data_IF_254707123456
#
_entry.id   IF_254707123456
#
_cell.length_a   1.000
_cell.length_b   1.000
_cell.length_c   1.000
_cell.angle_alpha   90.00
_cell.angle_beta   90.00
_cell.angle_gamma   90.00
#
_symmetry.space_group_name_H-M   'P 1'
#
loop_
_entity.id
_entity.type
_entity.pdbx_description
1 polymer ?
#
# COMPACT_ATOMS: atom_id res chain seq x y z
N UNK A 1 22.46 14.69 -19.36
CA UNK A 1 22.29 13.33 -20.05
C UNK A 1 21.06 12.87 -20.63
N UNK A 2 20.24 12.51 -21.47
CA UNK A 2 19.22 11.33 -21.19
C UNK A 2 19.63 10.09 -20.75
N UNK A 3 18.17 9.93 -20.47
CA UNK A 3 17.79 8.24 -19.66
C UNK A 3 18.62 7.28 -20.94
N UNK A 4 19.38 6.15 -20.23
CA UNK A 4 20.35 5.52 -21.30
C UNK A 4 19.17 4.06 -21.22
N UNK A 5 19.22 3.83 -22.06
CA UNK A 5 18.50 2.22 -22.82
C UNK A 5 19.45 1.55 -21.62
N UNK A 6 18.40 0.95 -21.24
CA UNK A 6 18.68 0.09 -19.83
C UNK A 6 18.55 -1.62 -20.50
N UNK A 7 19.12 -2.23 -19.75
CA UNK A 7 19.72 -3.50 -20.32
C UNK A 7 19.21 -4.19 -19.63
N UNK A 8 18.07 -5.50 -19.97
CA UNK A 8 18.11 -6.37 -18.84
C UNK A 8 18.61 -6.68 -17.52
N UNK A 9 17.79 -7.21 -17.16
CA UNK A 9 18.33 -7.54 -15.53
C UNK A 9 17.36 -8.78 -15.07
N UNK A 10 17.93 -9.82 -14.16
CA UNK A 10 17.21 -10.40 -12.91
C UNK A 10 16.41 -9.64 -11.62
N UNK A 11 15.03 -9.84 -11.51
CA UNK A 11 14.29 -9.20 -10.05
C UNK A 11 14.99 -9.51 -9.42
N UNK A 12 15.16 -8.73 -7.87
CA UNK A 12 15.85 -8.94 -7.01
C UNK A 12 14.63 -10.14 -6.09
N UNK A 13 15.18 -11.08 -5.28
CA UNK A 13 14.44 -12.11 -4.93
C UNK A 13 14.90 -11.82 -3.12
N UNK A 14 13.84 -12.56 -2.25
CA UNK A 14 13.66 -12.11 -0.93
C UNK A 14 14.66 -12.43 -0.39
N UNK A 15 15.78 -13.31 -0.99
CA UNK A 15 16.74 -14.41 -0.39
C UNK A 15 17.96 -13.38 -0.14
N UNK A 16 18.17 -12.43 -1.33
CA UNK A 16 18.93 -11.32 -2.16
C UNK A 16 18.95 -10.18 -0.96
N UNK A 17 17.86 -9.64 -0.42
CA UNK A 17 18.03 -8.60 0.15
C UNK A 17 18.84 -8.03 1.66
N UNK A 18 19.09 -7.72 1.60
CA UNK A 18 20.12 -6.79 3.39
C UNK A 18 19.17 -6.98 3.96
N UNK A 19 19.21 -7.34 5.36
CA UNK A 19 18.10 -7.81 6.43
C UNK A 19 17.59 -6.62 7.02
N UNK A 20 16.47 -6.15 6.93
CA UNK A 20 16.19 -5.07 7.68
C UNK A 20 16.54 -4.87 8.86
N UNK A 21 16.78 -3.16 9.06
CA UNK A 21 17.34 -3.14 10.49
C UNK A 21 15.88 -2.97 11.98
N UNK A 22 14.45 -2.46 11.05
CA UNK A 22 13.68 -2.11 11.83
C UNK A 22 12.74 -3.42 11.92
N UNK A 23 11.59 -3.51 13.02
CA UNK A 23 10.22 -4.54 13.09
C UNK A 23 9.19 -4.15 12.69
N UNK A 24 8.85 -3.01 12.15
CA UNK A 24 7.65 -2.49 11.51
C UNK A 24 6.70 -3.64 11.15
N UNK A 25 5.57 -3.25 11.41
CA UNK A 25 4.31 -4.18 10.96
C UNK A 25 3.32 -3.96 9.66
N UNK A 26 3.19 -3.68 9.04
CA UNK A 26 2.34 -3.43 7.72
C UNK A 26 0.51 -3.43 9.10
N UNK A 27 -0.28 -2.47 8.37
CA UNK A 27 -0.93 -2.27 9.02
C UNK A 27 -1.96 -1.86 7.74
N UNK A 28 -3.24 -2.24 7.39
CA UNK A 28 -4.25 -1.75 6.16
C UNK A 28 -4.77 -0.10 6.80
N UNK A 29 -5.29 -0.20 8.26
CA UNK A 29 -6.04 1.40 8.17
C UNK A 29 -4.73 2.18 8.36
N UNK A 30 -3.25 1.95 8.52
CA UNK A 30 -1.67 2.85 8.47
C UNK A 30 -1.52 3.39 6.75
N UNK A 31 -1.92 2.23 6.02
CA UNK A 31 -1.02 2.01 4.83
C UNK A 31 -1.06 2.85 3.88
N UNK A 32 -0.64 3.15 2.79
CA UNK A 32 -1.17 3.72 1.66
C UNK A 32 0.11 2.90 0.76
N UNK A 33 -0.26 2.67 -0.84
CA UNK A 33 0.60 2.54 -1.65
C UNK A 33 0.91 3.73 -3.00
N UNK A 34 1.95 3.75 -3.04
CA UNK A 34 2.64 4.62 -4.13
C UNK A 34 3.10 3.65 -5.46
N UNK A 35 2.39 3.98 -6.44
CA UNK A 35 3.31 3.83 -7.46
C UNK A 35 3.56 4.67 -8.00
N UNK A 36 4.80 4.16 -8.61
CA UNK A 36 5.96 5.52 -8.38
C UNK A 36 6.80 5.93 -10.10
N UNK A 37 6.05 6.74 -10.75
CA UNK A 37 6.63 6.98 -11.64
C UNK A 37 6.37 6.30 -12.66
N UNK A 38 5.31 4.91 -12.88
CA UNK A 38 5.38 4.24 -14.00
C UNK A 38 4.35 4.25 -15.21
N UNK A 39 5.09 5.88 -15.53
CA UNK A 39 4.61 6.23 -17.35
C UNK A 39 4.97 5.65 -18.22
N UNK A 40 4.51 5.40 -19.15
CA UNK A 40 5.20 4.89 -20.53
C UNK A 40 6.33 5.61 -21.16
N UNK A 41 6.39 6.52 -21.10
CA UNK A 41 7.65 6.98 -21.17
C UNK A 41 9.41 6.73 -20.15
N UNK A 42 8.67 6.63 -19.12
CA UNK A 42 10.10 5.98 -18.23
C UNK A 42 10.09 4.23 -18.63
N UNK A 43 9.09 3.37 -18.65
CA UNK A 43 9.31 1.93 -19.10
C UNK A 43 9.90 1.93 -20.48
N UNK A 44 9.74 3.23 -21.36
CA UNK A 44 9.76 2.87 -23.00
C UNK A 44 11.44 2.84 -23.08
N UNK A 45 12.37 3.15 -22.51
CA UNK A 45 14.16 2.66 -21.82
C UNK A 45 14.61 1.34 -21.53
N UNK A 46 12.97 0.69 -20.85
CA UNK A 46 13.55 -0.94 -21.33
C UNK A 46 13.19 -1.73 -22.34
N UNK A 47 13.54 -3.10 -22.94
CA UNK A 47 12.85 -3.75 -23.72
C UNK A 47 11.94 -4.30 -22.26
N UNK A 48 10.84 -4.28 -22.60
CA UNK A 48 9.48 -4.61 -22.09
C UNK A 48 8.84 -5.94 -21.46
N UNK A 49 9.77 -7.07 -22.93
CA UNK A 49 9.50 -7.86 -22.78
C UNK A 49 10.31 -8.65 -22.07
N UNK A 50 11.17 -8.13 -21.50
CA UNK A 50 12.81 -8.98 -20.70
C UNK A 50 12.70 -8.02 -19.41
N UNK A 51 13.01 -9.48 -18.84
CA UNK A 51 13.25 -9.00 -16.77
C UNK A 51 13.80 -7.71 -16.88
N UNK A 52 13.47 -6.88 -16.21
CA UNK A 52 12.68 -7.08 -14.87
C UNK A 52 11.68 -6.86 -15.30
N UNK A 53 11.33 -5.97 -16.23
CA UNK A 53 9.87 -5.64 -16.63
C UNK A 53 8.66 -6.23 -16.28
N UNK A 54 8.15 -6.95 -17.05
CA UNK A 54 7.08 -8.10 -16.90
C UNK A 54 6.71 -8.37 -15.36
N UNK A 55 8.07 -8.94 -14.46
CA UNK A 55 7.63 -9.36 -13.18
C UNK A 55 7.14 -8.16 -12.29
N UNK A 56 7.25 -6.67 -12.86
CA UNK A 56 7.61 -5.21 -12.06
C UNK A 56 6.03 -5.37 -12.30
N UNK A 57 5.53 -5.19 -13.21
CA UNK A 57 4.02 -4.80 -13.97
C UNK A 57 2.86 -5.68 -13.24
N UNK A 58 3.45 -7.06 -13.09
CA UNK A 58 2.61 -8.04 -12.49
C UNK A 58 2.79 -8.04 -11.23
N UNK A 59 3.75 -7.24 -10.31
CA UNK A 59 3.87 -7.10 -9.07
C UNK A 59 2.88 -6.28 -8.48
N UNK A 60 3.35 -5.21 -8.86
CA UNK A 60 2.70 -3.83 -8.94
C UNK A 60 1.35 -4.16 -8.92
N UNK A 61 0.24 -4.55 -10.36
CA UNK A 61 -0.58 -5.50 -10.37
C UNK A 61 -1.49 -5.83 -9.31
N UNK A 62 -0.48 -7.03 -8.79
CA UNK A 62 -1.03 -8.05 -7.74
C UNK A 62 -1.20 -6.78 -5.93
N UNK A 63 -0.43 -5.88 -6.46
CA UNK A 63 -0.02 -4.85 -4.72
C UNK A 63 -1.27 -3.92 -5.09
N UNK A 64 -1.58 -3.46 -5.96
CA UNK A 64 -2.94 -2.16 -6.44
C UNK A 64 -4.05 -3.19 -6.06
N UNK A 65 -4.26 -4.59 -6.53
CA UNK A 65 -5.40 -5.26 -6.40
C UNK A 65 -5.49 -5.68 -5.06
N UNK A 66 -4.32 -6.08 -4.44
CA UNK A 66 -4.89 -6.75 -2.83
C UNK A 66 -4.64 -4.77 -2.20
N UNK A 67 -4.83 -4.02 -2.36
CA UNK A 67 -4.60 -2.75 -1.76
C UNK A 67 -5.83 -2.05 -2.23
N UNK A 68 -6.65 -2.18 -2.75
CA UNK A 68 -7.71 -2.00 -3.52
C UNK A 68 -8.78 -2.55 -2.51
N UNK A 69 -8.48 -3.98 -2.27
CA UNK A 69 -9.07 -4.98 -2.10
C UNK A 69 -9.34 -4.92 -0.39
N UNK A 70 -8.36 -4.28 0.47
CA UNK A 70 -8.17 -4.05 1.66
C UNK A 70 -8.41 -2.39 1.95
N UNK A 71 -9.08 -1.64 1.39
CA UNK A 71 -9.65 -0.04 1.24
C UNK A 71 -8.03 0.45 1.66
N UNK A 72 -6.80 0.33 1.13
CA UNK A 72 -6.03 0.86 1.52
C UNK A 72 -5.78 2.21 0.53
N UNK A 73 -5.45 2.90 0.55
CA UNK A 73 -5.66 3.77 -0.76
C UNK A 73 -4.12 3.99 -1.79
N UNK A 74 -4.43 3.77 -3.09
CA UNK A 74 -3.67 3.80 -4.49
C UNK A 74 -3.49 5.11 -4.42
N UNK A 75 -2.42 5.67 -4.46
CA UNK A 75 -1.58 6.78 -4.71
C UNK A 75 -0.23 6.67 -6.19
N UNK A 76 -0.83 7.02 -7.40
CA UNK A 76 -0.10 7.41 -8.42
C UNK A 76 0.77 8.93 -8.43
N UNK A 77 2.14 8.72 -9.03
CA UNK A 77 3.06 9.46 -9.24
C UNK A 77 3.10 9.57 -10.53
N UNK A 78 3.02 11.23 -11.09
CA UNK A 78 3.10 11.33 -12.93
C UNK A 78 3.51 12.92 -13.25
N UNK A 79 4.93 12.80 -13.93
CA UNK A 79 5.14 13.61 -14.35
C UNK A 79 4.62 14.16 -15.47
N UNK A 80 4.31 15.89 -15.61
CA UNK A 80 3.75 16.63 -16.60
C UNK A 80 4.64 16.65 -17.44
N UNK A 81 3.97 16.49 -18.88
CA UNK A 81 5.07 17.03 -20.05
C UNK A 81 4.86 18.17 -20.31
N UNK A 82 6.26 18.74 -20.91
CA UNK A 82 6.85 20.29 -21.61
C UNK A 82 6.48 20.90 -20.20
N UNK A 83 7.49 20.51 -19.26
CA UNK A 83 7.87 21.31 -18.22
C UNK A 83 8.43 23.17 -18.43
N UNK A 84 8.07 23.54 -17.81
CA UNK A 84 8.85 24.88 -18.47
C UNK A 84 10.32 25.10 -17.11
N UNK A 85 11.56 25.60 -18.14
CA UNK A 85 12.86 25.69 -17.48
C UNK A 85 12.51 26.41 -15.93
N UNK A 86 11.55 27.05 -15.60
CA UNK A 86 11.56 27.46 -14.67
C UNK A 86 10.71 26.74 -13.36
N UNK A 87 10.01 25.57 -13.73
CA UNK A 87 9.30 24.44 -12.72
C UNK A 87 10.47 22.90 -12.91
N UNK A 88 11.45 22.90 -13.75
CA UNK A 88 11.84 21.79 -13.94
C UNK A 88 13.29 22.46 -13.26
N UNK A 89 14.08 23.18 -13.37
CA UNK A 89 15.28 23.69 -12.59
C UNK A 89 16.44 22.83 -13.33
N UNK A 90 17.22 22.22 -12.10
CA UNK A 90 18.37 21.57 -11.87
C UNK A 90 18.54 20.12 -12.34
N UNK A 91 17.01 20.01 -13.04
CA UNK A 91 16.98 18.74 -13.36
C UNK A 91 16.69 18.45 -14.93
N UNK A 92 17.00 19.86 -15.26
CA UNK A 92 17.07 20.10 -16.93
C UNK A 92 19.42 19.57 -17.68
N UNK A 93 20.13 20.46 -15.95
CA UNK A 93 20.98 19.81 -16.30
C UNK A 93 21.67 18.28 -16.09
N UNK A 94 20.71 17.65 -15.28
CA UNK A 94 21.22 16.01 -15.41
C UNK A 94 20.62 15.69 -16.72
N UNK A 95 19.10 15.86 -16.67
CA UNK A 95 18.29 14.75 -17.27
C UNK A 95 17.51 15.72 -18.64
N UNK A 96 18.02 16.46 -19.37
CA UNK A 96 17.44 17.35 -20.34
C UNK A 96 16.28 17.78 -20.17
N UNK A 97 15.77 18.05 -21.08
CA UNK A 97 14.31 18.91 -20.58
C UNK A 97 12.96 18.19 -20.24
N UNK A 98 13.22 16.23 -20.20
CA UNK A 98 12.01 15.78 -19.79
C UNK A 98 11.34 15.19 -21.05
N UNK A 99 9.95 14.75 -20.64
CA UNK A 99 9.10 14.60 -21.78
C UNK A 99 8.21 14.86 -22.02
N UNK A 100 7.97 15.00 -23.15
CA UNK A 100 7.05 15.85 -24.42
C UNK A 100 5.38 15.70 -23.30
N UNK A 101 4.88 16.69 -24.16
CA UNK A 101 3.16 16.43 -23.27
C UNK A 101 2.66 15.69 -24.68
N UNK A 102 2.48 14.53 -24.40
CA UNK A 102 1.93 13.37 -25.31
C UNK A 102 1.39 12.44 -24.65
N UNK A 103 0.13 12.17 -24.67
CA UNK A 103 -0.60 11.71 -23.92
C UNK A 103 0.21 9.90 -24.28
N UNK A 104 0.51 9.22 -25.21
CA UNK A 104 1.18 8.17 -25.36
C UNK A 104 2.41 7.82 -24.29
N UNK A 105 2.96 8.64 -24.03
CA UNK A 105 4.12 9.06 -23.36
C UNK A 105 3.80 9.36 -21.88
N UNK A 106 3.35 10.35 -21.54
CA UNK A 106 2.57 10.77 -20.04
C UNK A 106 1.50 9.81 -19.61
N UNK A 107 0.74 8.84 -20.19
CA UNK A 107 0.23 7.81 -19.09
C UNK A 107 0.68 6.96 -18.48
N UNK A 108 0.42 6.58 -17.74
CA UNK A 108 0.42 5.46 -16.97
C UNK A 108 -0.14 4.01 -17.85
N UNK A 109 0.90 3.07 -17.18
CA UNK A 109 0.67 2.24 -18.22
C UNK A 109 -0.75 1.64 -18.41
N UNK A 110 -1.59 0.93 -19.46
CA UNK A 110 -2.50 0.65 -19.66
C UNK A 110 -3.07 -0.69 -18.19
N UNK A 111 -1.82 -1.22 -18.21
CA UNK A 111 -2.04 -2.59 -17.26
C UNK A 111 -2.03 -2.46 -15.95
N UNK A 112 -2.20 -1.04 -15.62
CA UNK A 112 -2.14 -0.71 -14.47
C UNK A 112 -2.89 1.00 -14.17
N UNK A 113 -3.67 1.10 -15.17
CA UNK A 113 -4.14 1.82 -14.70
C UNK A 113 -4.91 2.69 -13.98
N UNK A 114 -4.63 3.98 -13.28
CA UNK A 114 -5.78 4.82 -12.26
C UNK A 114 -7.28 3.98 -12.48
N UNK A 115 -7.49 4.48 -11.42
CA UNK A 115 -9.36 3.93 -11.28
C UNK A 115 -9.64 5.26 -10.77
N UNK A 116 -10.84 4.95 -11.21
CA UNK A 116 -11.93 6.61 -10.11
C UNK A 116 -11.22 7.12 -8.84
N UNK A 117 -11.27 6.25 -8.22
CA UNK A 117 -10.64 6.05 -6.71
C UNK A 117 -9.36 6.30 -5.95
N UNK A 118 -8.58 5.85 -7.22
CA UNK A 118 -7.37 6.49 -7.14
C UNK A 118 -7.10 7.88 -7.44
N UNK A 119 -5.62 7.76 -6.29
CA UNK A 119 -5.58 9.61 -6.20
C UNK A 119 -4.04 9.41 -7.47
N UNK A 120 -3.63 10.76 -8.14
CA UNK A 120 -2.53 10.66 -9.55
C UNK A 120 -1.88 11.86 -9.22
N UNK A 121 -1.07 12.21 -8.49
CA UNK A 121 -0.32 13.53 -8.07
C UNK A 121 0.85 13.57 -9.22
N UNK A 122 0.73 15.05 -9.43
CA UNK A 122 1.44 15.96 -10.39
C UNK A 122 3.24 15.92 -9.81
N UNK A 123 3.83 15.38 -10.37
CA UNK A 123 5.31 14.58 -10.12
C UNK A 123 6.38 16.06 -10.81
N UNK A 124 7.06 16.51 -9.20
CA UNK A 124 7.74 17.72 -9.84
C UNK A 124 9.50 17.50 -9.57
N UNK A 125 9.84 16.96 -8.78
CA UNK A 125 10.79 16.32 -8.30
C UNK A 125 11.08 14.76 -7.73
N UNK A 126 12.10 14.07 -7.50
CA UNK A 126 12.79 12.72 -7.09
C UNK A 126 11.80 11.94 -6.27
N UNK A 127 11.81 13.06 -5.08
CA UNK A 127 10.71 12.58 -3.88
C UNK A 127 9.65 13.40 -4.67
N UNK A 128 8.55 11.99 -4.39
CA UNK A 128 7.30 12.35 -4.11
C UNK A 128 6.48 13.55 -3.72
N UNK A 129 6.75 14.09 -2.29
CA UNK A 129 6.59 14.84 -1.65
C UNK A 129 6.71 16.62 -1.95
N UNK A 130 7.44 16.19 -2.23
CA UNK A 130 8.38 17.81 -3.06
C UNK A 130 7.05 18.18 -4.01
N UNK A 131 6.69 19.59 -3.96
CA UNK A 131 5.92 20.05 -4.26
C UNK A 131 4.16 19.26 -4.66
N UNK A 132 3.97 18.54 -4.01
CA UNK A 132 2.88 17.66 -3.60
C UNK A 132 1.86 18.08 -2.72
N UNK A 133 1.20 17.14 -2.39
CA UNK A 133 -0.13 17.19 -0.96
C UNK A 133 0.01 15.80 -0.53
N UNK A 134 1.21 15.07 -1.31
CA UNK A 134 0.74 13.72 -0.32
C UNK A 134 0.71 13.59 1.31
N UNK A 135 2.21 14.58 1.75
CA UNK A 135 2.05 14.21 3.20
C UNK A 135 0.74 15.24 3.67
N UNK A 136 0.32 15.66 3.69
CA UNK A 136 -1.36 16.25 3.82
C UNK A 136 -2.43 15.61 3.39
N UNK A 137 -1.94 14.38 2.38
CA UNK A 137 -3.29 13.56 1.97
C UNK A 137 -2.97 12.32 3.44
N UNK A 138 -2.15 12.26 3.25
CA UNK A 138 -1.75 11.01 4.37
C UNK A 138 -1.68 11.47 5.79
N UNK A 139 -2.00 12.65 6.33
CA UNK A 139 -1.72 12.97 7.84
C UNK A 139 -3.29 13.09 8.13
N UNK A 140 -4.24 14.07 6.70
CA UNK A 140 -5.56 14.01 6.79
C UNK A 140 -6.42 12.64 7.37
N UNK A 141 -5.56 11.54 6.37
CA UNK A 141 -6.64 10.24 6.47
C UNK A 141 -5.89 8.90 7.36
N UNK A 142 -4.89 9.68 8.43
CA UNK A 142 -4.37 9.04 9.72
C UNK A 142 -3.47 7.92 9.15
N UNK A 143 -2.84 8.38 8.22
CA UNK A 143 -1.81 7.35 7.78
C UNK A 143 -0.45 7.14 7.86
N UNK A 144 0.40 6.73 8.26
CA UNK A 144 1.50 6.77 8.26
C UNK A 144 3.06 5.72 8.04
N UNK A 145 2.36 4.87 7.08
CA UNK A 145 2.95 3.65 6.26
C UNK A 145 2.60 4.00 4.74
N UNK A 146 3.81 4.00 4.20
CA UNK A 146 3.98 3.76 2.49
C UNK A 146 4.58 3.06 1.96
N UNK A 147 3.94 2.24 1.27
CA UNK A 147 4.44 1.25 0.23
C UNK A 147 4.86 1.64 -0.96
N UNK A 148 5.77 1.44 -1.31
CA UNK A 148 6.44 1.78 -2.77
C UNK A 148 7.23 0.92 -3.73
N UNK A 149 6.57 1.31 -4.95
CA UNK A 149 6.65 0.30 -6.28
C UNK A 149 7.00 1.15 -7.28
N UNK A 150 7.58 0.75 -8.52
CA UNK A 150 7.84 1.41 -9.33
C UNK A 150 9.03 1.64 -9.56
N UNK A 151 9.73 3.03 -10.62
CA UNK A 151 10.49 3.23 -10.93
C UNK A 151 10.93 4.35 -11.26
N UNK A 152 12.55 5.05 -11.07
CA UNK A 152 13.74 3.98 -10.80
C UNK A 152 14.04 4.27 -9.50
N UNK A 153 14.39 2.48 -8.44
CA UNK A 153 14.60 2.28 -7.69
C UNK A 153 15.30 3.28 -6.97
N UNK A 154 17.07 3.10 -7.59
CA UNK A 154 17.90 4.46 -6.80
C UNK A 154 17.46 6.01 -6.76
N UNK A 155 16.58 6.25 -7.70
CA UNK A 155 16.34 7.62 -7.73
C UNK A 155 15.08 8.46 -7.24
N UNK A 156 13.55 8.11 -7.84
CA UNK A 156 12.57 8.33 -7.12
C UNK A 156 11.94 7.80 -5.97
N UNK A 157 12.14 5.92 -6.21
CA UNK A 157 11.34 5.87 -5.18
C UNK A 157 11.91 5.37 -3.76
N UNK A 158 13.51 5.65 -3.95
CA UNK A 158 14.66 5.84 -2.71
C UNK A 158 14.55 7.51 -2.40
N UNK A 159 14.68 8.32 -2.92
CA UNK A 159 14.47 9.34 -2.49
C UNK A 159 12.66 9.58 -1.80
N UNK A 160 11.99 9.56 -2.49
CA UNK A 160 10.49 9.21 -1.64
C UNK A 160 10.54 8.73 -0.42
N UNK A 161 11.43 7.06 -0.49
CA UNK A 161 10.99 6.36 1.29
C UNK A 161 12.23 7.20 2.15
N UNK A 162 13.15 7.54 1.75
CA UNK A 162 14.10 8.57 2.59
C UNK A 162 13.62 10.07 3.26
N UNK A 163 12.63 10.29 2.53
CA UNK A 163 11.70 11.59 2.77
C UNK A 163 10.55 11.20 3.86
N UNK A 164 10.04 10.35 3.57
CA UNK A 164 8.78 9.59 4.14
C UNK A 164 9.61 9.42 5.95
N UNK A 165 10.47 8.83 5.99
CA UNK A 165 11.34 8.62 6.97
C UNK A 165 11.38 9.86 7.65
N UNK A 166 11.94 10.81 7.03
CA UNK A 166 11.95 12.12 7.65
C UNK A 166 10.44 12.63 8.11
N UNK A 167 9.50 12.92 7.38
CA UNK A 167 8.53 13.24 8.03
C UNK A 167 7.75 12.13 9.15
N UNK A 168 8.33 11.30 9.47
CA UNK A 168 7.67 10.46 10.45
C UNK A 168 7.22 9.37 10.11
N UNK A 169 6.95 9.13 8.67
CA UNK A 169 6.10 7.99 8.60
C UNK A 169 6.91 7.14 7.70
N UNK A 170 6.75 5.49 7.53
CA UNK A 170 7.27 4.33 7.69
C UNK A 170 7.37 4.20 6.33
N UNK A 171 8.60 3.99 5.66
CA UNK A 171 8.41 3.37 4.09
C UNK A 171 8.71 1.72 4.49
N UNK A 172 8.41 1.38 2.95
CA UNK A 172 8.15 -0.15 2.56
C UNK A 172 8.53 -0.02 1.44
N UNK A 173 10.27 -0.24 0.71
CA UNK A 173 10.24 -0.56 -0.22
C UNK A 173 9.86 -2.20 -1.06
N UNK A 174 8.80 -2.20 -2.18
CA UNK A 174 8.51 -3.83 -2.79
C UNK A 174 10.09 -3.63 -3.69
N UNK A 175 10.76 -4.40 -3.12
CA UNK A 175 11.64 -4.65 -3.93
C UNK A 175 12.00 -5.67 -5.15
N UNK A 176 10.99 -6.36 -4.69
CA UNK A 176 10.33 -6.94 -6.39
C UNK A 176 9.50 -6.49 -7.51
N UNK A 177 9.17 -5.57 -7.34
CA UNK A 177 8.04 -4.58 -7.64
C UNK A 177 8.61 -3.03 -7.84
N UNK A 178 10.20 -2.99 -7.66
CA UNK A 178 11.28 -2.26 -8.28
C UNK A 178 11.87 -2.42 -9.84
N UNK A 179 12.06 -1.45 -10.27
CA UNK A 179 13.14 -1.33 -11.04
C UNK A 179 14.36 0.13 -11.66
N UNK A 180 15.05 -0.95 -12.28
CA UNK A 180 16.16 0.62 -12.08
C UNK A 180 16.95 0.80 -13.39
N UNK A 181 17.95 1.70 -13.33
CA UNK A 181 18.94 1.55 -14.71
C UNK A 181 19.59 0.16 -14.91
N UNK A 182 19.80 -0.45 -13.84
CA UNK A 182 21.24 -1.69 -13.67
C UNK A 182 20.48 -2.20 -12.16
N UNK A 183 21.20 -3.96 -12.19
CA UNK A 183 21.24 -4.81 -11.08
C UNK A 183 21.30 -3.79 -10.02
N UNK A 184 22.90 -3.49 -9.90
CA UNK A 184 23.73 -2.67 -8.76
C UNK A 184 23.03 -1.34 -8.07
N UNK A 185 22.61 -0.65 -8.81
CA UNK A 185 21.85 0.12 -8.47
C UNK A 185 20.51 -0.05 -8.04
N UNK A 186 19.68 -1.18 -8.23
CA UNK A 186 18.65 -2.02 -7.80
C UNK A 186 18.76 -2.30 -5.93
N UNK A 187 20.00 -3.41 -6.60
CA UNK A 187 20.40 -3.95 -5.12
C UNK A 187 21.08 -2.32 -3.96
N UNK A 188 21.87 -1.48 -4.32
CA UNK A 188 22.29 -0.53 -3.56
C UNK A 188 21.06 0.25 -2.60
N UNK A 189 19.65 0.34 -3.97
CA UNK A 189 18.52 1.20 -3.18
C UNK A 189 18.06 0.47 -2.19
N UNK A 190 17.83 -0.99 -2.41
CA UNK A 190 17.27 -1.93 -1.40
C UNK A 190 18.37 -1.68 -0.22
N UNK A 191 19.67 -2.51 -0.10
CA UNK A 191 20.43 -2.38 0.34
C UNK A 191 20.33 -0.59 1.71
N UNK A 192 20.43 -0.10 1.10
CA UNK A 192 20.40 0.92 1.99
C UNK A 192 19.33 1.46 2.43
N UNK A 193 18.22 1.30 1.79
CA UNK A 193 16.83 1.49 2.55
C UNK A 193 16.80 0.85 3.85
N UNK A 194 17.04 -0.57 3.32
CA UNK A 194 17.03 -1.46 4.46
C UNK A 194 17.40 -1.20 5.81
N UNK A 195 18.64 -0.34 5.88
CA UNK A 195 19.81 -0.46 7.11
C UNK A 195 19.53 0.71 7.53
N UNK A 196 18.92 2.06 6.79
CA UNK A 196 18.76 3.70 6.99
C UNK A 196 17.34 4.24 6.84
N UNK A 197 16.89 3.67 6.35
CA UNK A 197 15.54 4.86 6.10
C UNK A 197 13.93 4.10 5.96
N UNK A 198 14.09 2.71 5.51
CA UNK A 198 12.68 2.02 4.75
C UNK A 198 12.82 0.61 5.43
N UNK A 199 12.01 -0.42 5.56
CA UNK A 199 11.86 -2.27 5.57
C UNK A 199 11.76 -2.18 3.82
N UNK A 200 12.40 -3.05 3.61
CA UNK A 200 12.03 -3.67 1.94
C UNK A 200 11.80 -5.02 2.58
N UNK A 201 10.62 -5.45 1.36
CA UNK A 201 9.88 -6.57 1.64
C UNK A 201 9.61 -6.76 0.01
N UNK A 202 9.18 -7.91 -0.19
CA UNK A 202 8.91 -8.54 -1.40
C UNK A 202 7.20 -8.66 -1.33
N UNK A 203 6.38 -8.10 -2.40
CA UNK A 203 5.23 -8.07 -2.96
C UNK A 203 4.61 -9.53 -2.01
N UNK A 204 4.42 -10.64 -2.38
CA UNK A 204 4.45 -11.44 -1.52
C UNK A 204 4.40 -11.46 -0.02
N UNK A 205 5.14 -11.15 0.89
CA UNK A 205 5.27 -10.44 2.33
C UNK A 205 4.12 -9.56 2.42
N UNK A 206 4.23 -8.51 1.88
CA UNK A 206 3.19 -7.26 2.04
C UNK A 206 1.79 -7.66 1.56
N UNK A 207 1.33 -8.65 0.61
CA UNK A 207 0.12 -9.27 0.13
C UNK A 207 -0.13 -9.87 1.21
N UNK A 208 0.54 -10.65 2.11
CA UNK A 208 0.37 -11.92 3.26
C UNK A 208 0.45 -10.82 4.68
N UNK A 209 0.98 -9.50 4.61
CA UNK A 209 1.10 -9.28 5.86
C UNK A 209 -0.62 -8.35 5.92
N UNK A 210 -1.12 -7.42 5.03
CA UNK A 210 -1.99 -7.16 4.95
C UNK A 210 -3.22 -8.61 4.97
N UNK A 211 -3.32 -9.74 4.41
CA UNK A 211 -3.84 -10.22 4.18
C UNK A 211 -4.39 -11.07 6.12
N UNK A 212 -3.42 -11.54 6.51
CA UNK A 212 -2.94 -11.81 8.20
C UNK A 212 -3.54 -10.95 8.52
N UNK A 213 -3.53 -9.64 8.71
CA UNK A 213 -4.29 -8.93 9.51
C UNK A 213 -6.13 -9.04 9.56
N UNK A 214 -6.44 -8.44 7.80
CA UNK A 214 -7.48 -9.07 7.99
C UNK A 214 -8.32 -10.06 8.52
N UNK A 215 -7.23 -11.14 8.20
CA UNK A 215 -7.72 -12.22 8.43
C UNK A 215 -8.11 -12.48 10.28
N UNK A 216 -7.42 -11.71 11.05
CA UNK A 216 -7.19 -11.48 12.41
C UNK A 216 -7.93 -10.49 13.05
N UNK A 217 -8.90 -10.34 12.21
CA UNK A 217 -9.57 -8.30 12.51
C UNK A 217 -10.94 -9.18 12.89
N UNK A 218 -11.34 -8.80 14.44
CA UNK A 218 -12.58 -8.57 15.21
C UNK A 218 -13.82 -8.69 14.19
N UNK A 219 -13.98 -8.19 13.14
CA UNK A 219 -14.96 -8.50 11.94
C UNK A 219 -14.95 -8.76 10.97
N UNK A 220 -14.13 -10.16 11.33
CA UNK A 220 -14.74 -11.24 10.48
C UNK A 220 -15.98 -12.09 11.27
N UNK A 221 -16.42 -13.25 10.36
CA UNK A 221 -17.11 -13.80 10.88
C UNK A 221 -16.59 -14.48 11.85
N UNK A 222 -15.24 -15.25 12.15
CA UNK A 222 -14.63 -15.96 12.74
C UNK A 222 -13.88 -14.69 14.30
N UNK A 223 -13.69 -13.63 13.68
CA UNK A 223 -13.92 -12.64 14.90
C UNK A 223 -14.31 -12.37 15.69
N UNK A 224 -15.99 -12.10 15.53
CA UNK A 224 -16.83 -11.79 15.79
C UNK A 224 -17.65 -13.23 16.44
N UNK A 225 -17.44 -14.33 16.08
CA UNK A 225 -17.81 -15.55 16.62
C UNK A 225 -16.92 -15.60 18.24
N UNK A 226 -15.51 -15.22 17.82
CA UNK A 226 -14.25 -15.47 18.75
C UNK A 226 -14.74 -14.62 19.74
N UNK A 227 -14.87 -12.80 19.64
CA UNK A 227 -15.00 -11.95 20.10
C UNK A 227 -16.60 -11.90 21.58
N UNK A 228 -17.80 -12.99 20.81
CA UNK A 228 -18.70 -13.27 21.62
C UNK A 228 -18.62 -14.59 22.37
N UNK A 229 -17.69 -15.63 22.12
CA UNK A 229 -17.13 -16.20 22.68
C UNK A 229 -16.55 -16.27 24.21
N UNK A 230 -15.91 -15.09 23.88
CA UNK A 230 -15.18 -14.75 24.82
C UNK A 230 -15.93 -13.74 26.11
N UNK A 231 -16.67 -13.07 25.46
CA UNK A 231 -17.45 -12.32 26.43
C UNK A 231 -18.34 -13.23 27.08
N UNK A 232 -19.29 -14.23 26.66
CA UNK A 232 -19.96 -15.32 27.18
C UNK A 232 -19.41 -16.04 28.56
N UNK A 233 -17.88 -16.35 27.70
CA UNK A 233 -16.94 -17.75 28.22
C UNK A 233 -17.45 -18.78 27.97
N UNK A 234 -17.79 -19.16 26.62
CA UNK A 234 -18.50 -20.21 26.46
C UNK A 234 -17.42 -20.72 25.21
N UNK A 235 -17.22 -21.84 24.72
CA UNK A 235 -16.23 -22.13 23.78
C UNK A 235 -17.11 -21.72 22.22
N UNK A 236 -16.49 -21.43 21.22
CA UNK A 236 -16.91 -20.71 19.94
C UNK A 236 -18.18 -22.25 19.49
N UNK A 237 -17.23 -22.99 19.23
CA UNK A 237 -17.78 -24.56 19.16
C UNK A 237 -19.38 -24.60 19.50
N UNK A 238 -19.42 -24.14 20.97
CA UNK A 238 -20.90 -24.60 21.32
C UNK A 238 -22.01 -23.21 21.27
N UNK A 239 -21.49 -22.13 20.81
CA UNK A 239 -22.73 -21.10 19.86
C UNK A 239 -23.11 -21.12 18.47
N UNK A 240 -24.27 -21.25 18.40
CA UNK A 240 -24.75 -21.73 17.17
C UNK A 240 -24.90 -20.36 16.57
N UNK A 241 -25.52 -20.16 14.76
CA UNK A 241 -25.23 -18.92 14.02
C UNK A 241 -27.20 -18.39 14.84
N UNK A 242 -27.91 -19.19 14.75
CA UNK A 242 -29.01 -18.90 15.05
C UNK A 242 -29.52 -18.70 16.70
N UNK A 243 -28.35 -18.93 17.93
CA UNK A 243 -28.79 -18.90 19.17
C UNK A 243 -29.31 -17.62 19.28
N UNK A 244 -29.93 -17.57 20.83
CA UNK A 244 -30.42 -16.04 21.04
C UNK A 244 -29.37 -15.73 22.27
N UNK A 245 -28.08 -14.79 21.67
CA UNK A 245 -27.56 -14.56 22.78
C UNK A 245 -27.91 -14.33 24.24
N UNK A 246 -29.29 -13.31 24.15
CA UNK A 246 -29.74 -12.93 25.54
C UNK A 246 -29.27 -14.30 26.29
N UNK A 247 -30.27 -15.09 25.94
CA UNK A 247 -30.76 -16.80 26.47
C UNK A 247 -29.24 -17.46 26.94
N UNK A 248 -27.99 -17.08 25.95
CA UNK A 248 -26.50 -17.87 26.40
C UNK A 248 -25.60 -17.03 27.10
N UNK A 249 -26.54 -15.36 27.90
CA UNK A 249 -26.13 -14.91 28.99
C UNK A 249 -25.42 -13.57 28.22
N UNK A 250 -25.98 -13.04 27.40
CA UNK A 250 -25.17 -11.83 26.79
C UNK A 250 -26.03 -10.87 27.48
N UNK A 251 -25.61 -9.76 28.42
CA UNK A 251 -26.04 -8.83 28.75
C UNK A 251 -25.78 -7.54 27.99
N UNK A 252 -26.45 -6.38 28.56
CA UNK A 252 -26.08 -4.74 28.37
C UNK A 252 -24.68 -4.68 28.30
N UNK A 253 -24.36 -4.95 29.14
CA UNK A 253 -22.46 -4.53 29.71
C UNK A 253 -21.83 -5.03 28.70
N UNK A 254 -21.75 -6.47 28.60
CA UNK A 254 -21.30 -7.69 27.63
C UNK A 254 -21.99 -6.59 26.31
N UNK A 255 -22.55 -6.84 25.61
CA UNK A 255 -23.20 -6.05 24.32
C UNK A 255 -22.03 -4.78 24.30
N UNK A 256 -22.30 -3.52 25.11
CA UNK A 256 -21.82 -2.14 24.96
C UNK A 256 -20.16 -2.46 24.86
N UNK A 257 -19.12 -3.62 25.47
CA UNK A 257 -18.13 -4.05 25.45
C UNK A 257 -17.65 -4.29 23.92
N UNK A 258 -18.36 -5.17 23.33
CA UNK A 258 -18.39 -5.34 21.87
C UNK A 258 -18.66 -4.55 20.55
N UNK A 259 -19.86 -3.81 21.12
CA UNK A 259 -19.73 -2.38 20.32
C UNK A 259 -18.64 -1.94 19.98
N UNK A 260 -18.32 -1.57 21.23
CA UNK A 260 -16.95 -0.64 21.38
C UNK A 260 -15.79 -1.34 20.92
N UNK A 261 -15.47 -2.71 21.02
CA UNK A 261 -14.52 -2.99 20.43
C UNK A 261 -14.44 -3.15 19.07
N UNK A 262 -15.74 -3.09 18.32
CA UNK A 262 -15.95 -3.37 16.93
C UNK A 262 -15.84 -2.04 15.92
N UNK A 263 -16.64 -0.73 16.83
CA UNK A 263 -16.46 0.38 16.54
C UNK A 263 -14.97 1.01 16.42
N UNK A 264 -14.43 0.29 17.78
CA UNK A 264 -12.42 0.78 17.46
C UNK A 264 -12.02 0.39 16.23
N UNK A 265 -12.85 -0.50 15.78
CA UNK A 265 -12.26 -1.41 14.34
C UNK A 265 -12.79 -0.82 12.82
N UNK A 266 -13.75 0.26 13.20
CA UNK A 266 -14.12 1.03 11.98
C UNK A 266 -15.94 0.81 11.94
N UNK A 267 -16.34 -0.27 12.64
CA UNK A 267 -17.87 -0.72 12.46
C UNK A 267 -18.53 0.49 12.55
N UNK A 268 -19.60 0.77 11.76
CA UNK A 268 -20.87 1.33 11.92
C UNK A 268 -22.03 1.19 12.40
N UNK A 269 -21.70 0.54 14.24
CA UNK A 269 -22.68 -0.38 14.22
C UNK A 269 -23.04 0.45 15.94
N UNK A 270 -24.13 0.39 16.05
CA UNK A 270 -24.74 0.74 17.82
C UNK A 270 -25.13 -0.28 18.46
N UNK A 271 -25.55 -0.24 19.92
CA UNK A 271 -25.95 -1.02 20.72
C UNK A 271 -27.77 -1.61 20.09
N UNK A 272 -28.36 -0.57 19.63
CA UNK A 272 -29.59 -0.25 19.24
C UNK A 272 -29.29 -1.59 18.25
N UNK A 273 -28.52 -1.28 16.93
CA UNK A 273 -28.71 -2.22 16.06
C UNK A 273 -28.57 -3.50 16.30
N UNK A 274 -27.39 -3.67 17.04
CA UNK A 274 -27.53 -5.59 17.92
C UNK A 274 -28.37 -5.78 18.72
N UNK A 275 -28.91 -5.39 19.52
CA UNK A 275 -29.96 -5.77 20.55
C UNK A 275 -31.25 -6.25 20.30
N UNK A 276 -32.01 -5.11 18.98
CA UNK A 276 -32.84 -5.90 18.71
C UNK A 276 -33.07 -7.22 18.12
N UNK A 277 -31.60 -8.10 17.12
CA UNK A 277 -31.54 -9.38 16.93
C UNK A 277 -30.33 -9.83 17.32
N UNK A 278 -30.45 -10.37 18.66
CA UNK A 278 -29.38 -10.58 19.45
C UNK A 278 -28.58 -11.78 18.76
N UNK A 279 -28.73 -12.02 17.96
CA UNK A 279 -27.96 -13.35 17.03
C UNK A 279 -26.99 -12.99 16.22
N UNK A 280 -25.76 -14.31 16.01
CA UNK A 280 -25.09 -14.18 15.21
C UNK A 280 -24.65 -14.21 13.68
N UNK A 281 -25.72 -14.77 13.34
CA UNK A 281 -26.64 -14.92 11.82
C UNK A 281 -26.53 -13.22 11.51
N UNK A 282 -27.26 -12.84 12.09
CA UNK A 282 -27.43 -11.12 11.66
C UNK A 282 -26.74 -10.16 12.17
N UNK A 283 -26.01 -9.92 13.41
CA UNK A 283 -24.57 -9.23 13.35
C UNK A 283 -23.39 -9.33 12.48
N UNK A 284 -23.34 -10.75 12.01
CA UNK A 284 -22.17 -11.27 10.78
C UNK A 284 -22.44 -10.34 9.40
N UNK A 285 -23.48 -10.44 9.06
CA UNK A 285 -24.53 -9.54 8.64
C UNK A 285 -23.95 -8.19 8.35
N UNK A 286 -24.33 -7.39 9.50
CA UNK A 286 -24.14 -6.14 9.79
C UNK A 286 -23.10 -5.58 9.93
N UNK A 287 -22.01 -6.21 10.34
CA UNK A 287 -20.21 -6.02 10.84
C UNK A 287 -19.49 -5.96 9.84
N UNK A 288 -19.45 -7.29 8.78
CA UNK A 288 -18.73 -7.99 7.83
C UNK A 288 -18.96 -7.16 6.08
N UNK A 289 -20.35 -6.27 6.00
CA UNK A 289 -20.84 -5.35 5.26
C UNK A 289 -20.22 -4.18 4.89
#
# INVERSE_FOLDING_TARGET
>A
MSIPKIASYSMPQAHEFTPNKTHWQLHTNRAVLLVHDMQQYFLDFYDQTQAPIPELIKNTKELIETARKFNIPVVYTAQPGNQTPEHRQLLTDFWGTGLKDDPYITQILPEISPQKNDTVLTKWRYSAFKFSPLEQLMRESGRDQLIICGVYAHIGCFMSAAEAFMLNIQPFLCGDALADFSREEHDMALKYASTRCAQVMTTQQVTRAWTLEQAASPLTQAGIVQAVSEQLQIPASDIQLNDDLLMLGLDSVRLMTLVGKWQAYGAQVSFEDLAEQPTLEVWIEKLVA
#
